data_IF_093767631025
#
_entry.id   IF_093767631025
#
_cell.length_a   1.000
_cell.length_b   1.000
_cell.length_c   1.000
_cell.angle_alpha   90.00
_cell.angle_beta   90.00
_cell.angle_gamma   90.00
#
_symmetry.space_group_name_H-M   'P 1'
#
loop_
_entity.id
_entity.type
_entity.pdbx_description
1 polymer ?
#
# COMPACT_ATOMS: atom_id res chain seq x y z
N UNK A 1 8.28 22.28 2.85
CA UNK A 1 7.51 21.19 2.12
C UNK A 1 7.75 19.73 1.85
N UNK A 2 6.82 18.84 2.64
CA UNK A 2 6.93 17.41 2.92
C UNK A 2 5.60 16.86 2.59
N UNK A 3 5.53 17.12 1.42
CA UNK A 3 4.00 16.46 1.14
C UNK A 3 4.03 15.11 1.12
N UNK A 4 2.94 14.66 2.09
CA UNK A 4 2.72 13.28 2.22
C UNK A 4 1.62 12.50 1.51
N UNK A 5 1.72 11.55 0.80
CA UNK A 5 0.73 10.91 0.23
C UNK A 5 0.61 9.89 0.53
N UNK A 6 -0.61 8.86 0.40
CA UNK A 6 -0.93 7.30 0.90
C UNK A 6 -1.61 6.68 -0.21
N UNK A 7 -1.79 5.71 -0.15
CA UNK A 7 -2.46 4.88 -0.88
C UNK A 7 -2.54 3.65 -0.36
N UNK A 8 -4.11 3.27 -0.84
CA UNK A 8 -4.68 1.48 -0.35
C UNK A 8 -4.75 0.75 -1.36
N UNK A 9 -4.37 -0.69 -1.38
CA UNK A 9 -4.74 -1.78 -2.18
C UNK A 9 -5.79 -2.58 -1.70
N UNK A 10 -7.39 -2.77 -2.68
CA UNK A 10 -8.23 -3.22 -2.55
C UNK A 10 -8.19 -4.19 -3.47
N UNK A 11 -9.22 -5.52 -3.01
CA UNK A 11 -9.60 -6.26 -3.55
C UNK A 11 -11.02 -7.14 -3.02
N UNK A 12 -11.66 -7.35 -4.06
CA UNK A 12 -12.85 -7.35 -3.07
C UNK A 12 -13.52 -7.02 -2.19
N UNK A 13 -13.71 -5.90 -1.93
CA UNK A 13 -13.79 -4.68 -1.09
C UNK A 13 -13.30 -4.75 0.06
N UNK A 14 -12.06 -5.29 0.32
CA UNK A 14 -10.80 -5.64 1.51
C UNK A 14 -9.84 -4.84 0.98
N UNK A 15 -9.59 -4.38 2.57
CA UNK A 15 -7.72 -3.74 2.21
C UNK A 15 -7.12 -4.33 2.49
N UNK A 16 -6.09 -4.96 1.24
CA UNK A 16 -5.12 -5.79 1.26
C UNK A 16 -3.86 -5.25 2.02
N UNK A 17 -3.87 -3.96 1.40
CA UNK A 17 -2.65 -3.27 2.18
C UNK A 17 -2.39 -1.56 2.02
N UNK A 18 -1.75 -0.98 2.92
CA UNK A 18 -1.92 0.74 3.16
C UNK A 18 0.05 0.58 2.94
N UNK A 19 -0.09 2.00 2.20
CA UNK A 19 1.64 2.72 2.45
C UNK A 19 1.15 4.18 2.02
N UNK A 20 2.02 4.93 2.74
CA UNK A 20 2.84 6.03 2.63
C UNK A 20 4.25 6.54 1.99
N UNK A 21 3.92 7.86 1.59
CA UNK A 21 5.44 8.42 0.60
C UNK A 21 5.36 9.80 0.54
N UNK A 22 6.40 10.35 0.14
CA UNK A 22 6.71 11.81 -0.21
C UNK A 22 6.12 12.06 -1.68
N UNK A 23 5.93 11.00 -2.29
CA UNK A 23 5.06 10.87 -3.50
C UNK A 23 4.08 9.88 -3.78
N UNK A 24 3.41 10.01 -4.82
CA UNK A 24 2.19 9.12 -4.99
C UNK A 24 2.47 8.00 -5.51
N UNK A 25 3.80 7.47 -6.18
CA UNK A 25 4.38 6.09 -6.87
C UNK A 25 5.37 5.25 -5.38
N UNK A 26 5.49 6.45 -4.65
CA UNK A 26 6.11 5.67 -3.39
C UNK A 26 5.26 5.20 -2.83
N UNK A 27 4.07 6.23 -1.99
CA UNK A 27 3.36 5.37 -1.14
C UNK A 27 2.37 3.86 -2.02
N UNK A 28 2.05 4.29 -3.77
CA UNK A 28 1.47 3.48 -4.02
C UNK A 28 2.74 2.10 -3.95
N UNK A 29 3.41 1.85 -4.68
CA UNK A 29 4.78 0.92 -4.16
C UNK A 29 4.92 0.51 -2.52
N UNK A 30 5.02 1.67 -1.52
CA UNK A 30 4.73 0.86 -0.02
C UNK A 30 3.50 0.12 0.10
N UNK A 31 1.81 0.49 -0.67
CA UNK A 31 0.94 0.04 -0.32
C UNK A 31 1.11 -1.36 -0.66
N UNK A 32 1.68 -1.74 -1.93
CA UNK A 32 1.68 -2.60 -2.94
C UNK A 32 2.71 -3.81 -2.18
N UNK A 33 3.80 -3.31 -1.53
CA UNK A 33 4.45 -4.00 -0.51
C UNK A 33 3.97 -4.91 0.61
N UNK A 34 3.39 -4.05 1.33
CA UNK A 34 2.28 -4.48 2.04
C UNK A 34 1.28 -4.93 2.36
N UNK A 35 0.58 -5.05 1.29
CA UNK A 35 -0.57 -6.02 0.68
C UNK A 35 0.06 -7.76 -0.18
N UNK A 36 1.82 -7.15 -0.74
CA UNK A 36 2.12 -8.80 -0.98
C UNK A 36 2.65 -9.77 0.56
N UNK A 37 3.35 -8.83 1.34
CA UNK A 37 3.60 -9.39 2.24
C UNK A 37 2.46 -10.23 3.59
N UNK A 38 1.68 -9.43 3.90
CA UNK A 38 0.21 -10.19 3.99
C UNK A 38 -0.43 -11.05 3.48
N UNK A 39 -0.53 -11.05 1.72
CA UNK A 39 -0.97 -12.35 1.10
C UNK A 39 -0.12 -13.56 1.15
N UNK A 40 1.79 -13.11 0.78
CA UNK A 40 2.26 -14.22 1.43
C UNK A 40 1.83 -15.18 2.85
N UNK A 41 1.72 -14.47 4.04
CA UNK A 41 1.52 -14.96 5.60
C UNK A 41 0.30 -15.98 5.18
N UNK A 42 -0.52 -15.89 4.25
CA UNK A 42 -2.03 -16.48 4.19
C UNK A 42 -1.56 -17.57 3.50
N UNK A 43 -0.48 -17.87 1.93
CA UNK A 43 -0.29 -18.35 1.16
C UNK A 43 -0.03 -19.86 1.92
#
# INVERSE_FOLDING_TARGET
>A
HAKQFTARVTAGGDVLGEGAGTSKKRAEQSAAQDAATRFGEHA
#
